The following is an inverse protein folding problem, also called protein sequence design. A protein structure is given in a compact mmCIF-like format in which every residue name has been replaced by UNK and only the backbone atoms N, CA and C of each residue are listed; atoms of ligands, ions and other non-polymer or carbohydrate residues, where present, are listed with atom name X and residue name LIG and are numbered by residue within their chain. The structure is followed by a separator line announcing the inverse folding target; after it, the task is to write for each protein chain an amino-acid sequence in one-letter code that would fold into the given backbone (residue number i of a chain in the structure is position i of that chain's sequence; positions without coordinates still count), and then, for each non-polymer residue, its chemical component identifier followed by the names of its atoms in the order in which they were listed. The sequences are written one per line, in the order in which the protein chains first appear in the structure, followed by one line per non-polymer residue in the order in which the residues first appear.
data_IF_781823288148
#
_entry.id   IF_781823288148
#
_cell.length_a   1.000
_cell.length_b   1.000
_cell.length_c   1.000
_cell.angle_alpha   90.00
_cell.angle_beta   90.00
_cell.angle_gamma   90.00
#
_symmetry.space_group_name_H-M   'P 1'
#
loop_
_entity.id
_entity.type
_entity.pdbx_description
1 polymer ?
#
# COMPACT_ATOMS: atom_id res chain seq x y z
N UNK A 1 6.06 -23.97 -28.25
CA UNK A 1 7.60 -23.16 -28.26
C UNK A 1 7.41 -22.28 -26.47
N UNK A 2 7.73 -22.46 -25.58
CA UNK A 2 7.97 -22.12 -24.39
C UNK A 2 8.47 -21.14 -24.18
N UNK A 3 8.07 -20.09 -23.88
CA UNK A 3 8.28 -18.60 -23.94
C UNK A 3 9.11 -18.71 -22.52
N UNK A 4 10.33 -18.33 -22.52
CA UNK A 4 11.40 -18.17 -21.37
C UNK A 4 10.37 -16.34 -20.62
N UNK A 5 9.76 -16.67 -19.40
CA UNK A 5 9.80 -15.66 -18.18
C UNK A 5 10.81 -15.39 -17.37
N UNK A 6 11.26 -14.07 -17.98
CA UNK A 6 12.23 -13.27 -17.50
C UNK A 6 12.04 -13.12 -15.92
N UNK A 7 12.91 -13.80 -14.90
CA UNK A 7 12.37 -13.54 -13.47
C UNK A 7 12.23 -11.47 -13.37
N UNK A 8 11.34 -11.07 -13.16
CA UNK A 8 11.32 -9.83 -12.76
C UNK A 8 12.17 -9.73 -11.11
N UNK A 9 13.23 -9.19 -10.98
CA UNK A 9 14.10 -8.58 -10.29
C UNK A 9 12.80 -8.25 -8.57
N UNK A 10 12.69 -9.21 -7.81
CA UNK A 10 11.76 -8.55 -7.01
C UNK A 10 12.46 -7.45 -6.10
N UNK A 11 11.82 -6.78 -6.60
CA UNK A 11 12.08 -4.78 -5.82
C UNK A 11 11.76 -5.43 -4.67
N UNK A 12 12.33 -5.47 -3.72
CA UNK A 12 12.38 -5.68 -2.13
C UNK A 12 12.11 -4.47 -1.24
N UNK A 13 11.33 -4.52 -0.64
CA UNK A 13 10.54 -3.15 0.25
C UNK A 13 11.87 -2.55 0.97
N UNK A 14 12.87 -2.02 0.45
CA UNK A 14 13.70 -0.81 0.82
C UNK A 14 12.85 0.11 1.56
N UNK A 15 12.79 -0.09 2.87
CA UNK A 15 12.22 1.31 3.70
C UNK A 15 13.34 2.28 3.55
N UNK A 16 13.14 3.26 2.56
CA UNK A 16 13.95 4.12 1.66
C UNK A 16 14.65 5.07 2.72
N UNK A 17 15.97 4.99 2.80
CA UNK A 17 17.28 5.47 3.61
C UNK A 17 17.11 7.02 2.98
N UNK A 18 16.70 7.85 3.61
CA UNK A 18 16.10 9.23 3.17
C UNK A 18 17.23 10.01 3.63
N UNK A 19 18.25 10.18 2.51
CA UNK A 19 19.20 11.11 3.25
C UNK A 19 19.03 12.84 3.24
N UNK A 20 19.08 13.44 4.18
CA UNK A 20 19.28 14.46 4.65
C UNK A 20 18.08 15.68 4.55
N UNK A 21 17.45 15.93 5.82
CA UNK A 21 16.76 17.83 5.45
C UNK A 21 15.90 17.65 6.65
N UNK A 22 15.53 16.73 6.86
CA UNK A 22 13.82 16.74 8.38
C UNK A 22 14.90 16.56 9.54
N UNK A 23 14.78 17.77 10.38
CA UNK A 23 14.74 17.78 11.84
C UNK A 23 14.45 16.51 12.01
N UNK A 24 14.99 15.69 12.93
CA UNK A 24 15.05 14.25 13.52
C UNK A 24 14.12 14.35 14.57
N UNK A 25 12.92 14.76 14.99
CA UNK A 25 12.11 14.32 16.15
C UNK A 25 12.19 13.50 16.72
N UNK A 26 12.89 13.36 18.10
CA UNK A 26 12.78 12.59 19.28
C UNK A 26 11.78 11.19 18.63
N UNK A 27 12.51 9.85 18.89
CA UNK A 27 11.31 8.52 18.68
C UNK A 27 10.70 8.62 19.59
N UNK A 28 9.04 8.78 19.29
CA UNK A 28 7.96 8.93 20.62
C UNK A 28 7.75 7.78 21.23
N UNK A 29 8.41 6.50 20.79
CA UNK A 29 7.71 5.16 21.29
C UNK A 29 6.50 4.88 20.97
N UNK A 30 6.00 4.26 21.98
CA UNK A 30 4.08 3.74 21.47
C UNK A 30 3.65 4.84 21.50
N UNK A 31 2.45 5.32 21.24
CA UNK A 31 1.69 6.51 21.30
C UNK A 31 0.20 5.90 20.36
N UNK A 32 -0.77 6.63 20.93
CA UNK A 32 -2.35 6.39 20.61
C UNK A 32 -2.54 7.87 20.28
N UNK A 33 -4.01 8.02 19.21
CA UNK A 33 -4.48 9.34 18.66
C UNK A 33 -6.00 8.95 18.23
N UNK A 34 -6.27 7.59 19.17
CA UNK A 34 -7.84 7.15 19.26
C UNK A 34 -8.17 5.71 18.17
N UNK A 35 -6.77 5.77 17.50
CA UNK A 35 -6.69 4.80 16.45
C UNK A 35 -5.90 3.28 17.16
N UNK A 36 -5.16 2.02 15.94
CA UNK A 36 -4.34 1.62 16.56
C UNK A 36 -2.92 2.22 16.87
N UNK A 37 -2.40 1.84 17.97
CA UNK A 37 -1.55 2.09 18.39
C UNK A 37 -0.10 1.98 17.39
N UNK A 38 0.36 3.40 17.51
CA UNK A 38 1.80 3.48 16.58
C UNK A 38 3.00 3.50 17.31
N UNK A 39 4.54 2.49 16.94
CA UNK A 39 5.09 2.57 17.67
C UNK A 39 6.31 3.99 16.68
N UNK A 40 6.13 4.57 16.81
CA UNK A 40 7.35 5.81 16.12
C UNK A 40 8.87 5.33 16.50
N UNK A 41 9.77 4.37 15.68
CA UNK A 41 11.11 3.73 15.94
C UNK A 41 11.33 4.07 14.43
N UNK A 42 12.84 5.10 14.44
CA UNK A 42 13.24 5.10 13.09
C UNK A 42 13.65 3.25 12.13
N UNK A 43 13.40 3.38 11.10
CA UNK A 43 13.25 2.16 10.30
C UNK A 43 12.54 0.78 10.72
N UNK A 44 11.46 1.16 11.40
CA UNK A 44 10.60 0.19 11.78
C UNK A 44 9.61 -0.31 11.03
N UNK A 45 9.38 -1.09 10.38
CA UNK A 45 8.42 -1.14 9.65
C UNK A 45 6.64 -1.87 10.15
N UNK A 46 5.92 -1.28 10.50
CA UNK A 46 4.64 -1.71 11.42
C UNK A 46 3.62 -2.53 10.55
N UNK A 47 3.40 -2.48 9.34
CA UNK A 47 2.42 -2.78 8.77
C UNK A 47 3.02 -2.90 6.93
N UNK A 48 2.32 -3.65 6.51
CA UNK A 48 2.30 -4.05 4.91
C UNK A 48 1.11 -4.34 4.42
N UNK A 49 0.55 -3.96 3.51
CA UNK A 49 -0.53 -3.87 2.79
C UNK A 49 -0.41 -4.43 1.71
N UNK A 50 -1.68 -5.14 1.31
CA UNK A 50 -1.57 -5.92 -0.07
C UNK A 50 -3.05 -5.50 -0.28
N UNK A 51 -3.31 -4.72 -1.74
CA UNK A 51 -4.89 -4.53 -2.07
C UNK A 51 -4.81 -5.43 -3.30
N UNK A 52 -5.93 -5.92 -3.45
CA UNK A 52 -5.88 -7.10 -4.61
C UNK A 52 -5.86 -6.13 -5.74
N UNK A 53 -6.03 -6.82 -6.79
CA UNK A 53 -6.03 -5.96 -8.36
C UNK A 53 -7.63 -5.46 -8.60
N UNK A 54 -8.02 -5.73 -8.44
CA UNK A 54 -9.74 -5.86 -8.20
C UNK A 54 -10.34 -5.32 -7.53
N UNK A 55 -9.81 -4.79 -6.19
CA UNK A 55 -10.17 -4.85 -5.08
C UNK A 55 -11.04 -2.87 -5.16
N UNK A 56 -10.08 -2.15 -5.78
CA UNK A 56 -10.78 -0.99 -7.02
C UNK A 56 -10.61 -0.93 -7.96
N UNK A 57 -11.48 -1.32 -9.36
CA UNK A 57 -11.55 -0.90 -10.87
C UNK A 57 -11.06 0.44 -11.07
N UNK A 58 -10.00 0.49 -12.16
CA UNK A 58 -9.15 1.50 -12.51
C UNK A 58 -10.40 2.56 -12.99
N UNK A 59 -11.28 2.28 -13.83
CA UNK A 59 -12.11 3.38 -14.26
C UNK A 59 -12.79 4.24 -12.78
N UNK A 60 -13.27 3.69 -11.47
CA UNK A 60 -13.27 4.61 -10.63
C UNK A 60 -12.12 5.55 -10.22
N UNK A 61 -10.97 4.93 -10.18
CA UNK A 61 -9.65 5.73 -9.60
C UNK A 61 -9.62 6.67 -10.66
N UNK A 62 -9.86 6.93 -11.85
CA UNK A 62 -9.91 7.59 -13.02
C UNK A 62 -10.81 8.54 -12.76
N UNK A 63 -11.74 8.25 -12.44
CA UNK A 63 -12.77 9.17 -12.54
C UNK A 63 -12.61 10.30 -11.17
N UNK A 64 -12.15 9.30 -10.03
CA UNK A 64 -11.84 10.55 -8.78
C UNK A 64 -10.59 10.87 -9.55
N UNK A 65 -9.55 10.64 -9.76
CA UNK A 65 -8.59 11.70 -10.87
C UNK A 65 -8.96 13.03 -11.27
N UNK A 66 -10.20 12.70 -12.07
CA UNK A 66 -10.49 13.95 -13.05
C UNK A 66 -11.75 14.98 -12.20
N UNK A 67 -12.27 14.33 -11.03
CA UNK A 67 -13.08 15.20 -10.37
C UNK A 67 -12.10 15.76 -9.01
N UNK A 68 -10.90 15.21 -8.96
CA UNK A 68 -9.56 16.02 -8.12
C UNK A 68 -8.81 16.50 -9.13
N UNK A 69 -8.78 17.04 -9.88
CA UNK A 69 -8.37 17.43 -10.67
C UNK A 69 -6.68 17.41 -10.92
N UNK A 70 -6.51 15.97 -10.72
CA UNK A 70 -4.93 15.43 -10.44
C UNK A 70 -4.64 14.76 -12.00
N UNK A 71 -3.56 15.81 -12.21
CA UNK A 71 -2.74 15.25 -13.37
C UNK A 71 -1.28 14.49 -13.04
N UNK A 72 -0.87 13.63 -13.98
CA UNK A 72 0.36 12.86 -13.71
C UNK A 72 1.41 13.45 -12.92
N UNK A 73 1.80 14.86 -12.51
CA UNK A 73 2.66 15.30 -11.73
C UNK A 73 1.82 15.70 -10.45
N UNK A 74 2.06 14.99 -9.12
CA UNK A 74 1.41 15.36 -7.52
C UNK A 74 2.72 14.80 -6.90
N UNK A 75 3.00 15.22 -6.19
CA UNK A 75 3.86 15.68 -4.38
C UNK A 75 2.69 14.70 -3.83
N UNK A 76 3.60 13.71 -3.02
CA UNK A 76 3.13 12.77 -1.72
C UNK A 76 1.88 13.96 -0.70
N UNK A 77 2.49 15.29 -0.43
CA UNK A 77 1.92 16.17 0.13
C UNK A 77 0.68 17.16 -0.44
N UNK A 78 0.15 16.64 -1.73
CA UNK A 78 -0.96 17.59 -1.99
C UNK A 78 -2.16 17.10 -1.56
N UNK A 79 -3.50 17.74 -1.19
CA UNK A 79 -4.28 17.37 -0.29
C UNK A 79 -5.41 16.97 -1.42
N UNK A 80 -5.39 17.36 -2.40
CA UNK A 80 -5.95 15.91 -3.31
C UNK A 80 -5.86 14.67 -3.62
N UNK A 81 -4.32 14.49 -3.27
CA UNK A 81 -3.91 13.03 -3.08
C UNK A 81 -4.16 12.78 -2.29
N UNK A 82 -4.41 13.32 -0.90
CA UNK A 82 -4.53 12.48 0.64
C UNK A 82 -6.42 12.38 0.54
N UNK A 83 -7.20 13.49 -0.75
CA UNK A 83 -8.85 12.48 -0.54
C UNK A 83 -8.75 11.77 -1.47
N UNK A 84 -7.86 11.58 -2.82
CA UNK A 84 -7.76 10.28 -3.37
C UNK A 84 -7.41 9.28 -3.02
N UNK A 85 -6.66 9.26 -1.63
CA UNK A 85 -6.45 8.36 -1.06
C UNK A 85 -7.49 7.52 0.18
N UNK A 86 -7.85 8.42 0.88
CA UNK A 86 -9.23 8.09 1.95
C UNK A 86 -10.44 7.61 0.65
N UNK A 87 -10.45 8.26 -0.38
CA UNK A 87 -11.47 7.15 -1.26
C UNK A 87 -11.26 6.44 -1.77
N UNK A 88 -9.81 5.88 -1.81
CA UNK A 88 -9.55 4.77 -2.39
C UNK A 88 -9.56 3.72 -1.15
N UNK A 89 -9.67 4.24 0.00
CA UNK A 89 -9.44 3.24 1.27
C UNK A 89 -11.44 2.84 1.72
N UNK A 90 -11.71 3.69 1.20
CA UNK A 90 -13.11 3.97 2.01
C UNK A 90 -13.95 2.93 0.88
N UNK A 91 -13.32 2.59 -0.48
CA UNK A 91 -13.80 1.77 -1.37
C UNK A 91 -13.35 0.15 -1.06
N UNK A 92 -11.84 0.61 -1.01
CA UNK A 92 -11.72 -0.85 -0.52
C UNK A 92 -12.46 -1.62 0.39
N UNK A 93 -12.70 -0.69 1.67
CA UNK A 93 -13.54 -1.02 2.98
C UNK A 93 -14.79 -1.88 2.58
N UNK A 94 -15.53 -1.73 1.45
CA UNK A 94 -16.72 -2.12 0.68
C UNK A 94 -16.83 -3.64 0.08
N UNK A 95 -15.20 -3.80 -0.18
CA UNK A 95 -15.35 -5.39 -0.52
C UNK A 95 -16.01 -5.31 -1.94
N UNK A 96 -15.53 -4.65 -2.85
CA UNK A 96 -16.55 -4.97 -4.11
C UNK A 96 -15.60 -6.00 -4.70
N UNK A 97 -14.09 -6.06 -4.33
CA UNK A 97 -13.43 -6.85 -5.27
C UNK A 97 -14.03 -8.28 -5.21
N UNK A 98 -13.31 -9.44 -5.95
CA UNK A 98 -13.76 -10.71 -5.40
C UNK A 98 -12.56 -11.82 -4.16
N UNK A 99 -13.71 -12.24 -3.51
CA UNK A 99 -13.25 -12.85 -2.40
C UNK A 99 -12.39 -13.91 -3.02
N UNK A 100 -11.33 -13.57 -3.59
CA UNK A 100 -10.09 -14.64 -3.92
C UNK A 100 -9.60 -15.17 -3.33
N UNK A 101 -9.30 -15.09 -2.00
CA UNK A 101 -8.71 -15.75 -0.51
C UNK A 101 -10.10 -16.83 -0.17
N UNK A 102 -11.13 -16.59 -0.40
CA UNK A 102 -12.23 -17.86 0.39
C UNK A 102 -11.60 -18.90 -0.45
N UNK A 103 -10.76 -18.97 -1.84
CA UNK A 103 -10.21 -20.45 -2.48
C UNK A 103 -9.01 -20.67 -1.47
N UNK A 104 -9.46 -21.71 -0.76
CA UNK A 104 -8.39 -22.32 0.09
C UNK A 104 -7.29 -22.41 -0.69
N UNK A 105 -7.00 -22.76 -1.66
CA UNK A 105 -5.69 -22.76 -2.69
C UNK A 105 -5.02 -21.81 -3.04
N UNK A 106 -5.68 -20.63 -3.20
CA UNK A 106 -5.28 -19.27 -3.76
C UNK A 106 -4.71 -18.50 -2.14
N UNK A 107 -5.31 -18.95 -1.13
CA UNK A 107 -5.16 -18.43 0.15
C UNK A 107 -3.72 -18.77 0.96
N UNK A 108 -3.68 -20.26 0.31
CA UNK A 108 -2.44 -21.13 0.89
C UNK A 108 -1.09 -20.55 0.15
N UNK A 109 -1.18 -20.21 -1.44
CA UNK A 109 -0.21 -19.63 -2.05
C UNK A 109 0.28 -18.35 -1.15
N UNK A 110 -0.62 -17.16 -1.33
CA UNK A 110 -0.56 -16.13 -0.63
C UNK A 110 0.35 -15.94 0.63
N UNK A 111 -0.06 -16.85 1.30
CA UNK A 111 0.58 -17.29 2.82
C UNK A 111 1.87 -17.95 2.24
N UNK A 112 2.05 -18.62 1.86
CA UNK A 112 3.61 -19.26 1.50
C UNK A 112 4.50 -18.42 0.96
N UNK A 113 3.84 -17.45 0.06
CA UNK A 113 4.73 -16.04 -0.69
C UNK A 113 5.25 -15.20 0.17
N UNK A 114 4.35 -14.76 1.56
CA UNK A 114 4.57 -14.05 2.49
C UNK A 114 6.08 -14.64 3.61
N UNK A 115 5.19 -15.72 3.76
CA UNK A 115 6.42 -16.28 4.89
C UNK A 115 7.96 -17.02 4.30
N UNK A 116 7.82 -16.81 2.93
CA UNK A 116 9.28 -17.56 1.97
C UNK A 116 10.48 -17.13 2.81
N UNK A 117 10.45 -15.88 2.95
CA UNK A 117 11.83 -15.17 3.55
C UNK A 117 12.00 -14.69 5.17
N UNK A 118 10.87 -15.28 5.99
CA UNK A 118 10.97 -15.29 7.19
C UNK A 118 11.95 -16.01 7.90
#
# INVERSE_FOLDING_TARGET
MCSEIKPREILGARASARKQGLQMSEPKGWHSRGYLPHLDEPGLVQSVTFSLHDAVPIHVIARWKQELDLSETITTSDQRSLELRKRIAQFEDQGHGTCALQIARAAELVQNTLIHFD
#
